data_IF_197915344824
#
_entry.id   IF_197915344824
#
_cell.length_a   1.000
_cell.length_b   1.000
_cell.length_c   1.000
_cell.angle_alpha   90.00
_cell.angle_beta   90.00
_cell.angle_gamma   90.00
#
_symmetry.space_group_name_H-M   'P 1'
#
loop_
_entity.id
_entity.type
_entity.pdbx_description
1 polymer ?
#
# COMPACT_ATOMS: atom_id res chain seq x y z
N UNK A 1 13.87 -38.49 3.05
CA UNK A 1 12.61 -37.05 2.26
C UNK A 1 13.61 -36.87 1.21
N UNK A 2 12.81 -36.72 0.08
CA UNK A 2 13.31 -36.27 -0.62
C UNK A 2 13.70 -34.41 -0.30
N UNK A 3 14.57 -34.15 -1.19
CA UNK A 3 15.21 -32.51 -1.13
C UNK A 3 14.57 -31.60 -1.70
N UNK A 4 13.81 -31.13 -1.50
CA UNK A 4 12.89 -29.82 -1.84
C UNK A 4 13.15 -28.92 -2.61
N UNK A 5 13.32 -28.91 -4.40
CA UNK A 5 14.07 -27.74 -5.43
C UNK A 5 14.14 -26.75 -4.89
N UNK A 6 15.20 -26.13 -4.81
CA UNK A 6 15.68 -24.78 -5.16
C UNK A 6 15.29 -24.35 -6.13
N UNK A 7 14.76 -23.04 -6.37
CA UNK A 7 14.92 -21.88 -7.90
C UNK A 7 15.84 -20.55 -7.07
N UNK A 8 16.64 -21.08 -8.47
CA UNK A 8 17.97 -20.10 -8.48
C UNK A 8 17.54 -18.73 -9.48
N UNK A 9 17.41 -17.75 -9.43
CA UNK A 9 17.41 -16.16 -10.21
C UNK A 9 19.30 -15.82 -10.46
N UNK A 10 19.52 -15.86 -11.40
CA UNK A 10 21.23 -15.54 -11.64
C UNK A 10 21.20 -14.62 -13.08
N UNK A 11 22.45 -13.49 -12.63
CA UNK A 11 22.73 -12.82 -13.04
C UNK A 11 22.18 -11.49 -13.20
N UNK A 12 20.99 -11.14 -12.35
CA UNK A 12 20.50 -10.06 -12.56
C UNK A 12 21.12 -9.00 -11.54
N UNK A 13 20.35 -7.88 -11.16
CA UNK A 13 20.81 -7.16 -10.11
C UNK A 13 19.78 -6.67 -9.48
N UNK A 14 20.02 -6.78 -8.09
CA UNK A 14 19.08 -6.70 -6.68
C UNK A 14 19.78 -5.72 -6.04
N UNK A 15 17.77 -4.77 -5.59
CA UNK A 15 17.94 -4.28 -5.15
C UNK A 15 17.01 -4.60 -3.40
N UNK A 16 17.74 -4.89 -2.37
CA UNK A 16 17.21 -5.98 -1.37
C UNK A 16 15.91 -5.18 -0.45
N UNK A 17 16.35 -3.78 -1.13
CA UNK A 17 14.86 -2.83 -0.35
C UNK A 17 15.56 -2.24 1.30
N UNK A 18 16.63 -2.78 1.19
CA UNK A 18 17.05 -1.84 2.67
C UNK A 18 17.44 -0.08 2.25
N UNK A 19 17.71 0.23 1.08
CA UNK A 19 18.50 1.32 0.74
C UNK A 19 19.85 1.40 0.81
N UNK A 20 20.49 0.31 0.67
CA UNK A 20 21.52 -0.03 0.57
C UNK A 20 21.95 -0.29 -1.08
N UNK A 21 23.02 0.13 -1.58
CA UNK A 21 23.23 0.15 -2.79
C UNK A 21 23.37 -1.21 -3.94
N UNK A 22 22.48 -1.25 -4.38
CA UNK A 22 22.07 -2.22 -5.76
C UNK A 22 23.48 -3.41 -5.79
N UNK A 23 23.48 -4.85 -6.08
CA UNK A 23 24.04 -5.51 -6.22
C UNK A 23 24.40 -6.19 -7.43
N UNK A 24 25.51 -5.91 -8.49
CA UNK A 24 25.00 -6.52 -9.59
C UNK A 24 25.74 -7.86 -9.89
N UNK A 25 25.62 -8.59 -10.54
CA UNK A 25 25.46 -10.00 -10.96
C UNK A 25 25.13 -10.92 -9.58
N UNK A 26 23.80 -10.70 -9.19
CA UNK A 26 23.47 -11.37 -7.61
C UNK A 26 22.46 -12.22 -7.95
N UNK A 27 22.96 -13.18 -7.03
CA UNK A 27 21.77 -14.51 -6.90
C UNK A 27 20.49 -14.35 -6.46
N UNK A 28 19.56 -14.36 -6.53
CA UNK A 28 18.28 -15.02 -5.20
C UNK A 28 17.83 -16.52 -4.97
N UNK A 29 18.20 -17.05 -4.14
CA UNK A 29 18.16 -18.51 -3.82
C UNK A 29 16.46 -18.61 -2.95
N UNK A 30 15.75 -19.58 -3.76
CA UNK A 30 14.46 -19.90 -3.39
C UNK A 30 13.77 -20.93 -2.97
N UNK A 31 13.12 -21.70 -2.06
CA UNK A 31 12.95 -22.57 -1.62
C UNK A 31 11.84 -22.46 -0.25
N UNK A 32 10.65 -23.41 -0.67
CA UNK A 32 9.66 -24.02 0.25
C UNK A 32 9.05 -21.81 0.31
N UNK A 33 8.67 -21.25 -0.25
CA UNK A 33 8.33 -19.76 -0.24
C UNK A 33 8.99 -19.25 0.48
N UNK A 34 10.51 -19.12 0.59
CA UNK A 34 11.50 -19.03 1.52
C UNK A 34 12.48 -18.19 0.80
N UNK A 35 12.80 -17.10 0.90
CA UNK A 35 14.51 -16.61 0.30
C UNK A 35 15.57 -17.81 1.23
N UNK A 36 16.06 -18.51 0.76
CA UNK A 36 17.69 -18.97 1.24
C UNK A 36 18.80 -18.09 1.31
N UNK A 37 19.01 -17.05 -0.17
CA UNK A 37 20.26 -16.52 0.04
C UNK A 37 19.62 -15.17 -1.04
N UNK A 38 20.25 -14.05 -1.14
CA UNK A 38 20.26 -13.07 -2.03
C UNK A 38 21.22 -11.93 -1.37
N UNK A 39 22.35 -11.96 -2.39
CA UNK A 39 23.27 -11.29 -2.25
C UNK A 39 24.02 -11.35 -4.01
N UNK A 40 25.58 -11.21 -3.72
CA UNK A 40 26.65 -11.33 -4.95
C UNK A 40 26.98 -12.83 -5.36
N UNK A 41 27.25 -13.30 -6.43
CA UNK A 41 27.19 -14.17 -7.25
C UNK A 41 28.53 -15.46 -5.96
N UNK A 42 29.07 -14.10 -5.76
CA UNK A 42 30.44 -15.31 -5.23
C UNK A 42 29.84 -16.17 -3.97
N UNK A 43 28.99 -15.27 -3.35
CA UNK A 43 28.91 -15.92 -1.85
C UNK A 43 27.73 -16.83 -1.96
N UNK A 44 26.73 -16.95 -2.88
CA UNK A 44 26.10 -17.60 -3.59
C UNK A 44 25.76 -19.10 -3.14
N UNK A 45 24.78 -20.51 -2.16
CA UNK A 45 25.32 -21.79 -1.94
C UNK A 45 25.34 -22.29 -4.00
N UNK A 46 25.86 -23.45 -4.02
CA UNK A 46 26.18 -24.21 -5.22
C UNK A 46 24.86 -24.82 -5.61
N UNK A 47 24.56 -24.56 -6.69
CA UNK A 47 23.41 -25.50 -6.92
C UNK A 47 23.07 -26.77 -7.40
N UNK A 48 22.26 -27.40 -6.57
CA UNK A 48 22.35 -29.35 -6.91
C UNK A 48 21.65 -29.39 -8.32
N UNK A 49 21.82 -30.87 -8.90
CA UNK A 49 21.61 -31.05 -9.85
C UNK A 49 19.54 -31.16 -10.31
N UNK A 50 19.40 -31.24 -9.20
CA UNK A 50 17.26 -31.03 -9.23
C UNK A 50 17.08 -29.98 -9.44
N UNK A 51 18.33 -28.77 -8.80
CA UNK A 51 17.82 -27.53 -8.86
C UNK A 51 17.26 -26.39 -10.14
N UNK A 52 16.85 -25.24 -10.27
CA UNK A 52 15.95 -24.79 -11.08
C UNK A 52 16.76 -23.74 -11.08
N UNK A 53 18.18 -23.52 -12.31
CA UNK A 53 18.33 -21.98 -12.65
C UNK A 53 17.43 -21.01 -13.40
N UNK A 54 17.21 -19.97 -12.90
CA UNK A 54 16.66 -18.88 -14.04
C UNK A 54 17.88 -17.54 -14.66
N UNK A 55 17.99 -17.44 -15.41
CA UNK A 55 18.18 -16.17 -16.04
C UNK A 55 17.60 -14.99 -15.78
N UNK A 56 17.98 -14.34 -15.08
CA UNK A 56 17.05 -12.86 -14.85
C UNK A 56 18.15 -11.83 -15.51
N UNK A 57 19.39 -11.95 -15.88
CA UNK A 57 20.16 -10.72 -16.98
C UNK A 57 19.36 -9.88 -17.18
N UNK A 58 19.98 -8.43 -17.37
CA UNK A 58 19.64 -7.84 -17.84
C UNK A 58 18.22 -7.43 -17.45
N UNK A 59 17.40 -7.77 -15.62
CA UNK A 59 16.70 -7.69 -14.88
C UNK A 59 17.14 -7.04 -13.40
N UNK A 60 16.26 -6.23 -13.00
CA UNK A 60 16.70 -5.76 -11.44
C UNK A 60 15.13 -6.51 -10.35
N UNK A 61 15.66 -7.45 -9.29
CA UNK A 61 15.03 -7.94 -8.46
C UNK A 61 14.72 -6.86 -7.19
N UNK A 62 13.63 -7.03 -6.96
CA UNK A 62 13.34 -6.29 -5.64
C UNK A 62 12.09 -6.95 -4.95
N UNK A 63 12.08 -6.65 -3.83
CA UNK A 63 11.04 -6.85 -2.97
C UNK A 63 9.36 -6.46 -3.99
N UNK A 64 8.10 -7.59 -2.98
CA UNK A 64 7.55 -7.07 -3.99
C UNK A 64 6.82 -5.88 -3.20
N UNK A 65 5.89 -5.18 -3.73
CA UNK A 65 5.84 -3.47 -3.36
C UNK A 65 4.61 -3.87 -2.81
N UNK A 66 4.45 -2.54 -1.56
CA UNK A 66 3.62 -2.39 -0.81
C UNK A 66 2.56 -1.12 -0.92
N UNK A 67 1.33 -1.03 -0.44
CA UNK A 67 -0.01 -0.52 -0.78
C UNK A 67 -0.88 0.08 0.72
N UNK A 68 0.20 0.97 1.10
CA UNK A 68 -0.61 1.18 2.89
C UNK A 68 -1.97 1.84 3.03
N UNK A 69 -2.11 2.64 1.92
CA UNK A 69 -3.79 3.09 2.01
C UNK A 69 -4.33 2.96 0.89
N UNK A 70 -5.14 1.65 0.96
CA UNK A 70 -6.13 1.12 0.10
C UNK A 70 -7.41 1.46 0.51
N UNK A 71 -8.23 1.09 -0.41
CA UNK A 71 -10.07 0.70 -0.14
C UNK A 71 -10.18 0.04 -1.40
N UNK A 72 -10.45 -1.35 -1.47
CA UNK A 72 -10.50 -2.25 -2.48
C UNK A 72 -12.00 -2.49 -3.04
N UNK A 73 -12.94 -1.65 -1.82
CA UNK A 73 -14.52 -1.77 -2.54
C UNK A 73 -14.37 -0.04 -2.77
N UNK A 74 -14.03 0.61 -3.17
CA UNK A 74 -14.03 2.29 -3.19
C UNK A 74 -14.53 2.53 -4.54
N UNK A 75 -16.16 3.11 -4.49
CA UNK A 75 -16.88 3.50 -5.62
C UNK A 75 -16.20 4.06 -6.71
N UNK A 76 -15.30 5.15 -6.15
CA UNK A 76 -15.17 6.56 -6.46
C UNK A 76 -14.15 6.35 -7.56
N UNK A 77 -13.50 6.80 -9.05
CA UNK A 77 -14.66 7.43 -9.48
C UNK A 77 -15.65 6.57 -10.46
N UNK A 78 -15.61 5.12 -10.48
CA UNK A 78 -16.41 4.08 -11.03
C UNK A 78 -17.69 4.29 -10.80
N UNK A 79 -18.52 4.74 -11.95
CA UNK A 79 -20.34 5.08 -12.76
C UNK A 79 -20.42 3.81 -12.86
N UNK A 80 -19.82 2.11 -12.95
CA UNK A 80 -20.17 1.23 -13.53
C UNK A 80 -20.01 0.26 -12.14
N UNK A 81 -19.58 0.48 -11.04
CA UNK A 81 -19.19 -0.50 -9.92
C UNK A 81 -20.02 -0.22 -9.32
N UNK A 82 -21.56 -0.70 -8.77
CA UNK A 82 -22.40 -0.53 -7.71
C UNK A 82 -22.08 -1.53 -6.88
N UNK A 83 -20.96 -1.16 -6.30
CA UNK A 83 -20.45 -2.25 -4.82
C UNK A 83 -21.85 -3.26 -3.85
N UNK A 84 -22.73 -1.74 -3.96
CA UNK A 84 -23.42 -2.04 -2.73
C UNK A 84 -24.76 -3.13 -3.52
N UNK A 85 -25.00 -3.41 -5.06
CA UNK A 85 -26.18 -3.62 -5.62
C UNK A 85 -26.65 -5.29 -4.81
N UNK A 86 -25.31 -5.74 -4.64
CA UNK A 86 -25.65 -7.52 -4.23
C UNK A 86 -25.00 -7.51 -2.55
N UNK A 87 -24.89 -6.60 -1.71
CA UNK A 87 -24.48 -6.70 -0.05
C UNK A 87 -22.96 -6.75 -0.32
N UNK A 88 -22.83 -7.54 1.07
CA UNK A 88 -21.36 -7.84 1.52
C UNK A 88 -20.92 -8.91 0.93
N UNK A 89 -21.36 -9.96 0.53
CA UNK A 89 -20.69 -11.51 -0.23
C UNK A 89 -19.90 -10.68 -1.48
N UNK A 90 -20.72 -9.34 -2.16
CA UNK A 90 -20.81 -9.12 -3.50
C UNK A 90 -19.69 -8.56 -3.42
N UNK A 91 -19.44 -7.45 -2.80
CA UNK A 91 -18.80 -6.59 -2.03
C UNK A 91 -16.97 -7.19 -1.43
N UNK A 92 -16.93 -8.44 -1.19
CA UNK A 92 -16.12 -9.16 -0.65
C UNK A 92 -15.60 -9.97 -2.06
N UNK A 93 -16.36 -10.70 -3.09
CA UNK A 93 -15.83 -10.56 -4.19
C UNK A 93 -15.32 -9.59 -5.23
N UNK A 94 -15.26 -8.13 -5.30
CA UNK A 94 -15.20 -7.20 -5.85
C UNK A 94 -13.78 -6.85 -5.08
N UNK A 95 -13.80 -6.77 -4.41
CA UNK A 95 -12.32 -6.79 -3.47
C UNK A 95 -11.42 -7.50 -3.34
N UNK A 96 -12.04 -8.75 -3.42
CA UNK A 96 -10.84 -9.95 -4.04
C UNK A 96 -10.06 -9.62 -5.40
N UNK A 97 -11.44 -9.36 -6.68
CA UNK A 97 -10.70 -9.31 -7.55
C UNK A 97 -9.64 -8.04 -7.71
N UNK A 98 -10.20 -7.25 -7.19
CA UNK A 98 -8.73 -5.93 -7.10
C UNK A 98 -7.78 -6.29 -6.52
N UNK A 99 -7.81 -6.72 -5.14
CA UNK A 99 -7.14 -7.53 -4.70
C UNK A 99 -5.65 -8.42 -5.46
N UNK A 100 -6.28 -9.23 -6.43
CA UNK A 100 -5.59 -10.05 -7.04
C UNK A 100 -4.89 -9.47 -8.14
N UNK A 101 -5.62 -8.04 -8.78
CA UNK A 101 -5.18 -7.19 -10.20
C UNK A 101 -4.09 -6.32 -9.34
N UNK A 102 -3.88 -5.74 -8.03
CA UNK A 102 -2.80 -5.33 -7.27
C UNK A 102 -1.87 -6.54 -7.23
N UNK A 103 -1.93 -7.58 -6.76
CA UNK A 103 -1.10 -8.39 -6.77
C UNK A 103 -0.43 -8.54 -7.98
N UNK A 104 -0.89 -9.30 -9.43
CA UNK A 104 -0.82 -9.14 -11.02
C UNK A 104 0.54 -8.11 -11.04
N UNK A 105 0.24 -6.78 -10.70
CA UNK A 105 1.00 -5.99 -10.40
C UNK A 105 1.88 -5.35 -9.71
N UNK A 106 2.33 -5.99 -8.95
CA UNK A 106 3.69 -6.29 -8.24
C UNK A 106 3.37 -5.46 -6.63
N UNK A 107 2.13 -5.44 -6.55
CA UNK A 107 1.47 -4.96 -5.41
C UNK A 107 1.77 -6.41 -4.25
N UNK A 108 2.72 -6.87 -3.58
CA UNK A 108 2.18 -8.26 -2.54
C UNK A 108 1.74 -7.89 -1.41
N UNK A 109 1.37 -6.46 -0.37
CA UNK A 109 1.18 -6.89 0.69
C UNK A 109 0.20 -5.46 0.54
N UNK A 110 -1.29 -5.11 0.76
CA UNK A 110 -2.04 -3.62 0.90
C UNK A 110 -2.64 -3.77 2.36
N UNK A 111 -2.66 -2.53 2.83
CA UNK A 111 -3.03 -2.24 4.18
C UNK A 111 -4.25 -1.73 3.20
N UNK A 112 -5.72 -2.48 3.97
CA UNK A 112 -7.24 -1.40 3.69
C UNK A 112 -7.34 -0.54 4.98
N UNK A 113 -7.82 0.60 4.80
CA UNK A 113 -7.86 1.69 5.67
C UNK A 113 -9.12 2.16 5.69
N UNK A 114 -9.90 1.57 5.43
CA UNK A 114 -11.36 1.67 5.47
C UNK A 114 -12.27 0.99 4.14
N UNK A 115 -12.80 0.31 4.66
CA UNK A 115 -14.19 -0.49 4.10
C UNK A 115 -15.24 -1.00 4.42
N UNK A 116 -16.18 -1.30 3.83
CA UNK A 116 -17.83 -1.40 4.61
C UNK A 116 -17.83 -3.26 4.74
N UNK A 117 -18.67 -3.49 5.44
CA UNK A 117 -19.36 -4.72 5.40
C UNK A 117 -18.47 -6.08 5.75
N UNK A 118 -17.19 -5.74 6.16
CA UNK A 118 -16.18 -6.23 6.63
C UNK A 118 -15.61 -7.22 5.48
N UNK A 119 -15.56 -6.61 4.53
CA UNK A 119 -15.09 -7.29 3.18
C UNK A 119 -13.35 -7.35 3.40
N UNK A 120 -12.48 -6.65 3.84
CA UNK A 120 -11.14 -6.67 3.92
C UNK A 120 -10.77 -7.73 5.04
N UNK A 121 -11.72 -7.94 5.87
CA UNK A 121 -12.00 -9.00 7.04
C UNK A 121 -11.79 -10.60 5.74
N UNK A 122 -13.08 -10.28 4.98
CA UNK A 122 -13.09 -11.55 4.43
C UNK A 122 -11.89 -11.73 3.26
N UNK A 123 -11.41 -11.36 2.85
CA UNK A 123 -10.49 -11.59 1.75
C UNK A 123 -9.27 -12.08 2.30
N UNK A 124 -8.65 -10.92 3.50
CA UNK A 124 -7.76 -11.34 4.59
C UNK A 124 -7.67 -12.86 4.81
N UNK A 125 -8.68 -13.42 5.28
CA UNK A 125 -9.14 -14.95 5.85
C UNK A 125 -9.11 -15.40 4.79
N UNK A 126 -9.51 -15.79 3.83
CA UNK A 126 -9.72 -16.50 2.47
C UNK A 126 -8.25 -16.83 1.91
N UNK A 127 -7.13 -15.47 2.01
CA UNK A 127 -5.91 -15.39 1.44
C UNK A 127 -5.07 -16.15 2.59
N UNK A 128 -5.17 -15.68 3.74
CA UNK A 128 -4.57 -16.07 5.04
C UNK A 128 -4.82 -18.02 5.32
N UNK A 129 -5.65 -18.64 4.70
CA UNK A 129 -6.07 -19.95 4.42
C UNK A 129 -5.88 -20.42 3.43
N UNK A 130 -5.18 -19.64 2.50
CA UNK A 130 -4.35 -20.41 1.27
C UNK A 130 -6.18 -20.64 0.29
N UNK A 131 -6.94 -20.35 0.59
CA UNK A 131 -8.25 -20.52 -0.28
C UNK A 131 -8.53 -19.52 -1.49
N UNK A 132 -8.12 -18.59 -1.88
CA UNK A 132 -7.29 -17.57 -2.57
C UNK A 132 -6.30 -17.30 -2.76
N UNK A 133 -5.63 -17.41 -3.93
CA UNK A 133 -4.46 -16.57 -4.41
C UNK A 133 -4.81 -14.84 -3.88
N UNK A 134 -3.68 -14.63 -3.03
CA UNK A 134 -3.83 -12.73 -3.35
C UNK A 134 -2.80 -11.94 -2.46
N UNK A 135 -2.38 -10.71 -2.51
CA UNK A 135 -1.73 -10.03 -1.83
C UNK A 135 -1.99 -10.42 -0.23
N UNK A 136 -0.73 -10.05 1.01
CA UNK A 136 -1.11 -10.25 2.32
C UNK A 136 -2.26 -8.60 2.47
N UNK A 137 -3.18 -8.92 2.94
CA UNK A 137 -4.14 -7.59 3.36
C UNK A 137 -3.98 -7.63 4.75
N UNK A 138 -3.79 -6.42 5.20
CA UNK A 138 -4.34 -5.59 6.57
C UNK A 138 -5.24 -5.24 6.65
N UNK A 139 -6.10 -5.76 7.44
CA UNK A 139 -7.72 -4.97 7.44
C UNK A 139 -7.37 -3.87 9.05
N UNK A 140 -8.12 -3.13 8.05
CA UNK A 140 -8.68 -1.78 9.78
C UNK A 140 -10.13 -1.81 10.04
N UNK A 141 -11.31 -2.63 9.01
CA UNK A 141 -12.65 -2.03 8.85
C UNK A 141 -13.25 -0.75 8.73
N UNK A 142 -14.07 -0.56 9.08
CA UNK A 142 -14.49 0.61 8.78
C UNK A 142 -13.56 1.95 9.22
N UNK A 143 -14.03 2.98 8.57
CA UNK A 143 -13.40 4.19 8.82
C UNK A 143 -13.94 5.00 10.58
N UNK A 144 -13.27 5.09 11.60
CA UNK A 144 -14.13 6.01 12.65
C UNK A 144 -14.11 6.99 12.31
N UNK A 145 -14.94 7.59 12.78
CA UNK A 145 -15.35 9.16 12.04
C UNK A 145 -16.06 9.77 13.34
N UNK A 146 -16.14 11.15 13.63
CA UNK A 146 -17.07 12.13 14.60
C UNK A 146 -18.37 11.87 13.27
N UNK A 147 -19.44 11.93 14.20
CA UNK A 147 -21.13 11.93 13.55
C UNK A 147 -21.03 12.93 12.40
N UNK A 148 -21.09 13.47 11.64
CA UNK A 148 -21.08 13.98 10.51
C UNK A 148 -19.48 15.03 10.13
N UNK A 149 -18.60 14.04 10.23
CA UNK A 149 -17.09 13.49 9.79
C UNK A 149 -16.99 13.39 8.53
N UNK A 150 -15.66 13.06 8.35
CA UNK A 150 -14.77 13.27 6.56
C UNK A 150 -15.95 11.25 6.31
N UNK A 151 -16.49 11.50 5.10
CA UNK A 151 -16.88 10.08 4.76
C UNK A 151 -18.21 9.80 5.26
N UNK A 152 -18.74 10.61 5.81
CA UNK A 152 -20.35 10.29 6.59
C UNK A 152 -21.34 9.64 5.98
N UNK A 153 -20.99 10.20 4.51
CA UNK A 153 -21.97 9.54 3.39
C UNK A 153 -21.10 7.91 2.80
N UNK A 154 -20.40 7.61 3.02
CA UNK A 154 -19.68 6.90 2.81
C UNK A 154 -20.27 5.38 3.59
N UNK A 155 -20.63 3.83 3.15
CA UNK A 155 -20.90 2.45 4.11
C UNK A 155 -19.44 2.46 4.67
N UNK A 156 -18.61 2.77 4.16
CA UNK A 156 -17.03 1.99 4.81
C UNK A 156 -16.81 3.33 5.95
N UNK A 157 -17.55 3.99 6.43
CA UNK A 157 -17.74 4.76 7.69
C UNK A 157 -18.05 4.62 8.63
N UNK A 158 -18.02 4.51 10.15
CA UNK A 158 -18.77 4.10 11.14
C UNK A 158 -18.18 5.60 12.25
N UNK A 159 -19.44 6.94 12.06
CA UNK A 159 -20.11 7.61 12.99
C UNK A 159 -20.15 7.34 14.53
N UNK A 160 -19.45 8.26 15.36
CA UNK A 160 -19.29 7.99 16.85
C UNK A 160 -19.63 9.53 17.28
N UNK A 161 -19.51 9.26 18.46
CA UNK A 161 -19.60 10.71 19.53
C UNK A 161 -19.50 10.74 20.81
N UNK A 162 -18.23 11.14 21.21
CA UNK A 162 -17.65 10.92 22.18
C UNK A 162 -16.97 9.65 22.54
N UNK A 163 -15.63 10.02 23.61
CA UNK A 163 -14.80 9.11 23.58
C UNK A 163 -15.20 7.82 24.02
N UNK A 164 -16.49 7.58 24.88
CA UNK A 164 -17.10 6.06 24.83
C UNK A 164 -17.20 5.31 23.75
N UNK A 165 -18.37 6.35 22.58
CA UNK A 165 -18.28 5.44 21.91
C UNK A 165 -16.96 5.08 20.39
N UNK A 166 -16.23 5.82 20.13
CA UNK A 166 -14.92 5.77 19.85
C UNK A 166 -14.28 4.53 20.71
N UNK A 167 -13.96 4.15 21.92
CA UNK A 167 -13.31 3.35 22.22
C UNK A 167 -14.37 1.82 22.03
N UNK A 168 -15.63 2.16 22.25
CA UNK A 168 -16.39 0.63 21.91
C UNK A 168 -16.06 0.27 20.31
N UNK A 169 -16.45 1.01 19.19
CA UNK A 169 -15.51 1.00 17.92
C UNK A 169 -14.59 0.73 18.16
N UNK A 170 -13.13 1.07 18.35
CA UNK A 170 -12.22 0.95 18.31
C UNK A 170 -11.98 -1.21 18.86
N UNK A 171 -13.01 -1.56 19.71
CA UNK A 171 -12.89 -2.43 20.32
C UNK A 171 -13.37 -3.43 19.74
N UNK A 172 -14.48 -3.42 19.02
CA UNK A 172 -15.45 -3.82 17.92
C UNK A 172 -14.47 -4.00 16.66
N UNK A 173 -13.84 -2.94 15.96
CA UNK A 173 -12.82 -3.42 14.90
C UNK A 173 -11.63 -4.88 15.64
N UNK A 174 -11.07 -4.89 16.57
CA UNK A 174 -9.85 -5.67 17.22
C UNK A 174 -10.99 -7.01 17.49
N UNK A 175 -11.92 -6.92 17.99
CA UNK A 175 -12.73 -8.26 18.31
C UNK A 175 -13.09 -8.96 17.21
N UNK A 176 -12.95 -8.06 15.76
CA UNK A 176 -13.07 -8.37 14.71
C UNK A 176 -11.32 -9.10 13.73
N UNK A 177 -10.47 -8.53 14.37
CA UNK A 177 -9.33 -9.10 13.82
C UNK A 177 -8.78 -8.05 13.13
N UNK A 178 -8.95 -7.20 13.66
CA UNK A 178 -8.33 -5.92 13.12
C UNK A 178 -6.93 -5.77 13.27
N UNK A 179 -6.35 -5.63 12.23
CA UNK A 179 -4.78 -5.14 12.38
C UNK A 179 -3.91 -3.69 12.60
N UNK A 180 -4.90 -2.70 12.40
CA UNK A 180 -4.82 -1.68 12.93
C UNK A 180 -6.32 -0.84 12.73
N UNK A 181 -6.08 0.45 13.65
CA UNK A 181 -7.72 0.93 13.47
C UNK A 181 -6.74 2.39 12.48
N UNK A 182 -8.64 2.48 12.05
CA UNK A 182 -8.41 3.88 11.02
C UNK A 182 -9.42 4.94 11.74
N UNK A 183 -8.86 5.93 12.05
CA UNK A 183 -9.70 7.56 12.14
C UNK A 183 -9.69 8.67 11.28
N UNK A 184 -10.67 8.90 11.28
CA UNK A 184 -11.27 10.26 10.39
C UNK A 184 -10.81 11.43 11.35
N UNK A 185 -9.89 11.85 11.51
CA UNK A 185 -9.67 13.14 12.68
C UNK A 185 -9.99 14.67 12.09
N UNK A 186 -9.75 14.72 10.62
CA UNK A 186 -9.86 16.06 10.75
C UNK A 186 -11.03 15.92 8.65
N UNK A 187 -11.60 17.13 8.45
CA UNK A 187 -12.06 16.69 6.86
C UNK A 187 -10.73 16.82 5.75
N UNK A 188 -11.78 16.57 4.47
CA UNK A 188 -10.57 15.88 3.77
C UNK A 188 -11.85 16.27 2.50
N UNK A 189 -11.63 15.60 1.01
CA UNK A 189 -12.38 16.01 -0.13
C UNK A 189 -13.55 15.40 -0.27
N UNK A 190 -14.02 14.49 0.30
CA UNK A 190 -15.25 13.72 0.28
C UNK A 190 -16.65 14.63 0.31
N UNK A 191 -16.98 15.54 1.58
CA UNK A 191 -17.93 16.09 1.64
C UNK A 191 -17.90 17.86 1.20
N UNK A 192 -18.76 17.82 0.84
CA UNK A 192 -18.92 19.33 0.42
C UNK A 192 -19.11 20.41 1.51
N UNK A 193 -19.40 19.75 2.96
CA UNK A 193 -19.69 20.73 3.93
C UNK A 193 -18.57 20.84 5.28
N UNK A 194 -17.58 20.20 5.20
CA UNK A 194 -15.90 19.97 5.32
C UNK A 194 -14.88 21.08 4.99
N UNK A 195 -14.08 21.86 5.82
CA UNK A 195 -12.91 22.23 5.44
C UNK A 195 -11.88 21.02 5.47
N UNK A 196 -10.94 21.04 4.49
CA UNK A 196 -9.71 19.97 4.49
C UNK A 196 -9.11 20.00 5.84
N UNK A 197 -8.97 21.25 6.58
CA UNK A 197 -7.85 21.27 7.73
C UNK A 197 -9.30 21.25 8.87
N UNK A 198 -10.42 21.37 8.58
CA UNK A 198 -10.96 21.13 9.76
C UNK A 198 -11.29 19.84 11.02
N UNK A 199 -10.71 19.77 12.19
CA UNK A 199 -10.36 19.18 12.98
C UNK A 199 -11.82 19.00 13.48
N UNK A 200 -12.24 17.37 13.31
CA UNK A 200 -13.25 16.97 13.75
C UNK A 200 -13.70 16.47 14.85
N UNK A 201 -12.29 15.77 15.38
CA UNK A 201 -12.33 14.66 16.40
C UNK A 201 -11.77 15.19 17.60
N UNK A 202 -12.09 14.90 18.85
CA UNK A 202 -11.64 15.82 20.29
C UNK A 202 -10.81 15.12 20.81
N UNK A 203 -9.83 15.96 21.46
CA UNK A 203 -8.86 15.35 22.12
C UNK A 203 -8.71 13.91 22.78
N UNK A 204 -9.83 13.72 24.05
CA UNK A 204 -10.77 12.65 24.50
C UNK A 204 -10.60 11.15 23.43
N UNK A 205 -11.72 11.80 22.46
CA UNK A 205 -12.13 10.57 21.65
C UNK A 205 -10.92 10.32 20.65
N UNK A 206 -9.78 10.60 20.56
CA UNK A 206 -8.47 10.52 19.86
C UNK A 206 -7.40 9.54 20.48
N UNK A 207 -7.51 9.91 21.77
CA UNK A 207 -6.66 9.10 22.83
C UNK A 207 -7.31 8.14 23.16
N UNK A 208 -9.22 8.16 23.06
CA UNK A 208 -9.62 6.92 23.63
C UNK A 208 -9.78 5.46 22.31
N UNK A 209 -9.12 5.91 21.21
CA UNK A 209 -8.48 5.22 19.84
C UNK A 209 -7.39 4.71 20.49
N UNK A 210 -6.35 5.10 20.48
CA UNK A 210 -5.23 5.31 20.87
C UNK A 210 -4.70 4.00 22.07
N UNK A 211 -5.31 4.50 23.18
CA UNK A 211 -5.33 3.71 24.03
C UNK A 211 -5.84 2.40 23.53
N UNK A 212 -6.60 2.01 23.27
CA UNK A 212 -7.73 0.67 22.98
C UNK A 212 -6.40 -0.04 22.02
N UNK A 213 -6.32 0.91 20.97
CA UNK A 213 -5.18 0.21 19.81
C UNK A 213 -3.78 -0.57 20.49
N UNK A 214 -3.09 0.50 20.68
CA UNK A 214 -2.05 0.84 21.41
C UNK A 214 -1.71 -0.73 22.66
N UNK A 215 -3.02 -0.57 23.69
CA UNK A 215 -3.22 -2.07 24.74
C UNK A 215 -2.99 -3.07 23.46
N UNK A 216 -3.71 -3.08 22.56
CA UNK A 216 -3.48 -4.75 21.90
C UNK A 216 -2.47 -5.17 20.97
N UNK A 217 -1.07 -4.18 21.24
CA UNK A 217 -0.31 -4.19 20.42
C UNK A 217 -0.41 -3.61 19.18
N UNK A 218 -1.82 -2.84 18.74
CA UNK A 218 -2.10 -2.50 17.02
C UNK A 218 -1.85 -1.13 17.14
N UNK A 219 -1.48 -0.49 15.85
CA UNK A 219 -1.06 0.76 15.51
C UNK A 219 -2.69 1.88 14.70
N UNK A 220 -2.46 2.46 15.21
CA UNK A 220 -3.95 4.11 14.68
C UNK A 220 -2.77 4.52 13.30
N UNK A 221 -3.73 4.49 12.50
CA UNK A 221 -3.83 5.39 10.77
C UNK A 221 -4.61 6.43 11.15
N UNK A 222 -4.69 8.20 10.91
CA UNK A 222 -5.63 8.99 11.11
C UNK A 222 -5.44 9.76 9.34
N UNK A 223 -6.82 9.64 9.21
CA UNK A 223 -6.96 10.83 8.17
C UNK A 223 -6.57 12.12 8.41
N UNK A 224 -5.88 12.62 7.76
CA UNK A 224 -5.09 13.96 8.21
C UNK A 224 -4.87 15.42 6.94
N UNK A 225 -5.89 16.47 6.95
CA UNK A 225 -5.33 17.48 5.82
C UNK A 225 -4.99 18.65 6.70
N UNK A 226 -5.31 18.72 7.78
CA UNK A 226 -4.54 20.37 8.28
C UNK A 226 -3.17 20.05 9.16
N UNK A 227 -2.38 21.11 9.28
CA UNK A 227 -1.56 21.39 10.43
C UNK A 227 -1.66 20.96 11.52
N UNK A 228 -2.83 22.16 11.86
CA UNK A 228 -3.38 21.88 13.33
C UNK A 228 -3.82 20.55 13.85
N UNK A 229 -4.97 19.53 13.25
CA UNK A 229 -4.79 18.19 13.26
C UNK A 229 -3.66 17.51 13.36
N UNK A 230 -2.86 17.35 12.28
CA UNK A 230 -1.50 16.79 12.39
C UNK A 230 -1.03 16.83 14.10
N UNK A 231 -0.78 18.34 14.27
CA UNK A 231 -0.42 18.44 15.40
C UNK A 231 -0.52 17.69 16.90
N UNK A 232 -1.67 17.64 16.68
CA UNK A 232 -2.67 17.11 17.96
C UNK A 232 -2.44 15.27 17.64
N UNK A 233 -2.72 14.80 16.59
CA UNK A 233 -2.62 13.59 16.17
C UNK A 233 -1.61 12.72 16.47
N UNK A 234 0.03 13.77 16.53
CA UNK A 234 0.80 13.24 16.51
C UNK A 234 1.84 13.44 18.18
N UNK A 235 0.89 14.17 19.25
CA UNK A 235 0.86 14.45 20.29
C UNK A 235 0.55 13.49 21.23
N UNK A 236 -0.50 12.91 20.16
CA UNK A 236 -2.07 12.06 21.00
C UNK A 236 -1.43 10.74 20.82
N UNK A 237 -0.20 10.68 20.17
CA UNK A 237 0.09 9.16 20.01
C UNK A 237 -0.48 7.94 18.33
N UNK A 238 -0.80 9.35 17.83
CA UNK A 238 -1.08 8.27 16.32
C UNK A 238 -0.17 8.11 15.69
N UNK A 239 -0.12 6.66 15.03
CA UNK A 239 1.05 5.79 14.38
C UNK A 239 1.38 6.55 13.24
N UNK A 240 0.62 6.86 12.48
CA UNK A 240 0.73 7.16 10.54
C UNK A 240 -0.43 8.44 10.52
N UNK A 241 0.11 9.18 9.94
CA UNK A 241 -0.68 10.36 9.01
C UNK A 241 -1.11 9.99 7.49
N UNK A 242 -2.07 9.57 7.30
CA UNK A 242 -2.52 9.99 6.19
C UNK A 242 -2.73 11.20 5.46
N UNK A 243 -1.79 10.92 3.83
CA UNK A 243 -2.75 12.23 3.45
C UNK A 243 -1.54 13.90 3.51
N UNK A 244 -1.77 13.90 4.65
CA UNK A 244 -1.28 15.75 5.26
C UNK A 244 -0.66 16.98 4.15
N UNK A 245 -2.09 17.11 3.91
CA UNK A 245 -2.43 17.86 3.05
C UNK A 245 -1.31 19.85 3.02
N UNK A 246 -1.46 19.82 4.00
CA UNK A 246 -0.89 20.68 4.72
C UNK A 246 -0.42 20.89 5.81
N UNK A 247 0.90 20.31 5.41
CA UNK A 247 1.99 20.67 6.95
C UNK A 247 3.19 21.30 7.18
N UNK A 248 3.07 22.02 7.91
CA UNK A 248 4.09 22.79 8.01
C UNK A 248 5.81 22.57 8.12
N UNK A 249 6.55 23.12 8.23
CA UNK A 249 8.37 22.46 8.61
C UNK A 249 8.20 22.12 10.25
N UNK A 250 7.56 23.26 11.09
CA UNK A 250 7.70 22.58 12.16
C UNK A 250 6.90 21.24 12.93
N UNK A 251 5.82 21.16 12.14
CA UNK A 251 4.82 19.52 12.60
C UNK A 251 5.92 18.87 11.36
N UNK A 252 6.01 18.94 10.98
CA UNK A 252 7.01 17.59 10.06
C UNK A 252 8.24 17.51 10.90
N UNK A 253 8.90 18.42 11.78
CA UNK A 253 9.74 18.06 12.42
C UNK A 253 9.57 17.41 13.64
N UNK A 254 7.96 17.62 14.42
CA UNK A 254 7.12 16.93 15.21
C UNK A 254 7.23 15.75 15.13
N UNK A 255 6.89 15.15 13.55
CA UNK A 255 6.44 14.08 13.23
C UNK A 255 7.60 13.22 13.03
N UNK A 256 8.95 13.65 12.70
CA UNK A 256 9.98 12.94 12.49
C UNK A 256 10.77 12.52 14.15
N UNK A 257 10.58 13.65 14.83
CA UNK A 257 10.87 12.96 16.35
C UNK A 257 9.97 12.12 17.47
N UNK A 258 8.93 12.35 16.87
CA UNK A 258 7.77 11.18 17.13
C UNK A 258 8.00 9.70 16.62
N UNK A 259 8.79 9.61 15.43
CA UNK A 259 8.73 8.44 14.79
C UNK A 259 7.26 8.41 14.18
N UNK A 260 6.42 9.07 13.87
CA UNK A 260 5.23 9.07 13.23
C UNK A 260 5.25 8.92 11.79
N UNK A 261 4.86 7.58 10.74
CA UNK A 261 5.05 7.48 9.86
C UNK A 261 3.75 8.38 8.59
N UNK A 262 4.71 8.75 7.55
CA UNK A 262 3.89 9.21 6.37
C UNK A 262 3.15 8.87 5.42
N UNK A 263 2.12 8.53 4.93
CA UNK A 263 1.66 8.13 4.05
C UNK A 263 0.89 9.24 2.98
N UNK A 264 1.96 9.24 2.26
CA UNK A 264 1.27 10.80 1.23
C UNK A 264 0.12 10.62 0.38
N UNK A 265 -0.24 9.76 -0.16
CA UNK A 265 -0.81 9.49 -1.09
C UNK A 265 -1.34 10.95 -2.15
N UNK A 266 -0.03 10.81 -2.74
CA UNK A 266 0.05 11.62 -3.92
C UNK A 266 -0.51 11.56 -5.04
N UNK A 267 -0.82 10.33 -5.19
CA UNK A 267 -1.63 10.21 -6.83
C UNK A 267 -3.04 11.02 -6.20
N UNK A 268 -3.95 10.61 -5.48
CA UNK A 268 -5.03 11.79 -5.04
C UNK A 268 -4.60 13.13 -5.41
N UNK A 269 -3.80 13.95 -4.93
CA UNK A 269 -3.48 15.23 -5.52
C UNK A 269 -3.29 15.38 -6.61
N UNK A 270 -2.60 14.53 -7.35
CA UNK A 270 -2.19 14.41 -9.00
C UNK A 270 -3.52 14.05 -10.02
N UNK A 271 -4.66 13.70 -9.26
CA UNK A 271 -5.22 13.00 -9.90
C UNK A 271 -6.78 14.00 -11.18
N UNK A 272 -6.24 15.08 -11.09
CA UNK A 272 -7.59 16.09 -11.14
C UNK A 272 -8.27 15.87 -12.83
N UNK A 273 -7.45 15.80 -13.85
CA UNK A 273 -7.64 15.26 -15.11
C UNK A 273 -8.38 13.37 -14.99
N UNK A 274 -7.82 13.13 -14.03
CA UNK A 274 -8.52 11.62 -14.11
C UNK A 274 -10.12 11.97 -13.32
N UNK A 275 -9.89 12.54 -12.30
CA UNK A 275 -11.32 12.18 -11.24
C UNK A 275 -12.48 13.12 -12.35
N UNK A 276 -11.94 14.14 -12.98
CA UNK A 276 -12.82 15.05 -13.81
C UNK A 276 -13.47 14.32 -14.79
N UNK A 277 -12.43 13.12 -15.34
CA UNK A 277 -13.09 12.53 -16.63
C UNK A 277 -14.07 11.45 -16.08
N UNK A 278 -13.81 10.95 -14.98
CA UNK A 278 -14.49 9.85 -14.22
C UNK A 278 -16.01 10.26 -13.22
N UNK A 279 -16.12 12.07 -13.58
CA UNK A 279 -17.36 12.71 -13.09
C UNK A 279 -17.49 13.29 -11.32
N UNK A 280 -16.24 13.27 -11.10
CA UNK A 280 -15.94 13.97 -9.59
C UNK A 280 -16.95 15.22 -9.52
N UNK A 281 -17.57 15.35 -8.70
CA UNK A 281 -18.53 16.20 -8.22
C UNK A 281 -17.52 17.76 -7.91
N UNK A 282 -17.85 19.08 -8.80
CA UNK A 282 -17.54 20.12 -8.63
C UNK A 282 -16.68 20.05 -7.59
N UNK A 283 -17.35 20.62 -6.10
CA UNK A 283 -16.78 20.81 -5.09
C UNK A 283 -15.32 19.61 -4.79
N UNK A 284 -15.58 18.49 -5.10
CA UNK A 284 -14.11 18.20 -4.74
C UNK A 284 -13.33 18.27 -5.56
N UNK A 285 -13.10 18.77 -6.92
CA UNK A 285 -12.18 19.25 -8.06
C UNK A 285 -11.72 20.58 -7.64
N UNK A 286 -12.73 21.80 -6.79
CA UNK A 286 -12.25 22.99 -6.54
C UNK A 286 -11.41 22.04 -5.14
N UNK A 287 -11.56 21.69 -3.94
CA UNK A 287 -10.76 21.38 -2.87
C UNK A 287 -9.05 20.77 -3.17
N UNK A 288 -9.48 19.64 -4.27
CA UNK A 288 -8.46 18.97 -4.87
C UNK A 288 -7.41 19.99 -5.16
N UNK A 289 -7.92 21.42 -6.22
CA UNK A 289 -6.73 21.91 -6.98
C UNK A 289 -6.07 22.77 -5.99
N UNK A 290 -7.01 23.27 -4.64
CA UNK A 290 -6.00 23.72 -3.36
C UNK A 290 -5.63 23.00 -2.82
N UNK A 291 -5.55 21.90 -2.24
CA UNK A 291 -4.80 21.00 -1.99
C UNK A 291 -3.56 20.75 -2.55
N UNK A 292 -3.57 20.58 -4.53
CA UNK A 292 -2.71 19.94 -5.07
C UNK A 292 -1.28 20.52 -5.23
N UNK A 293 -1.08 22.16 -5.07
CA UNK A 293 0.27 22.99 -4.88
C UNK A 293 1.02 22.37 -3.04
N UNK A 294 -0.03 22.65 -2.34
CA UNK A 294 0.31 22.53 -0.87
C UNK A 294 0.66 20.94 -0.55
N UNK A 295 0.40 20.33 -1.28
CA UNK A 295 -0.02 18.80 -0.84
C UNK A 295 1.87 18.36 -1.49
N UNK A 296 2.29 18.82 -2.36
CA UNK A 296 3.79 18.83 -2.93
C UNK A 296 5.21 19.51 -1.87
N UNK A 297 4.37 20.17 -1.41
CA UNK A 297 5.55 21.40 -0.43
C UNK A 297 5.47 20.62 0.57
N UNK A 298 4.40 19.98 1.39
CA UNK A 298 4.04 19.48 2.25
C UNK A 298 4.98 18.53 2.81
N UNK A 299 4.34 17.60 1.94
CA UNK A 299 5.94 16.47 1.70
C UNK A 299 6.74 16.52 1.16
N UNK A 300 7.38 17.57 1.36
CA UNK A 300 8.93 17.97 0.63
C UNK A 300 9.62 18.60 2.45
N UNK A 301 8.41 19.30 3.22
CA UNK A 301 8.87 19.30 4.21
C UNK A 301 8.91 18.06 5.18
N UNK A 302 8.20 17.25 4.89
CA UNK A 302 8.47 16.05 5.69
C UNK A 302 9.59 14.99 5.54
N UNK A 303 10.29 15.27 3.72
CA UNK A 303 11.31 14.42 3.44
C UNK A 303 12.16 15.21 3.81
N UNK A 304 12.27 16.74 3.87
CA UNK A 304 13.66 17.35 4.50
C UNK A 304 13.78 17.22 6.31
N UNK A 305 12.64 16.89 6.83
CA UNK A 305 12.30 16.22 8.46
C UNK A 305 13.18 14.97 8.65
N UNK A 306 13.03 14.34 7.53
CA UNK A 306 13.68 13.12 7.74
C UNK A 306 12.07 12.00 8.12
N UNK A 307 10.88 12.66 8.12
CA UNK A 307 9.85 11.76 8.17
C UNK A 307 9.70 10.51 7.61
N UNK A 308 9.84 9.40 7.95
CA UNK A 308 9.78 7.87 7.43
C UNK A 308 8.56 7.74 6.35
N UNK A 309 8.80 7.54 5.38
CA UNK A 309 7.64 8.24 4.16
C UNK A 309 7.62 6.66 3.91
N UNK A 310 6.29 5.82 3.69
CA UNK A 310 5.50 5.16 3.45
C UNK A 310 4.22 5.15 2.09
N UNK A 311 4.66 3.98 1.54
CA UNK A 311 3.53 4.22 -0.03
C UNK A 311 2.02 3.81 -0.09
N UNK A 312 1.12 5.10 -0.54
CA UNK A 312 -0.49 4.13 -0.13
C UNK A 312 -0.66 5.06 -1.13
N UNK A 313 -1.83 5.32 -1.94
CA UNK A 313 -2.34 5.73 -2.81
C UNK A 313 -4.01 6.35 -2.47
N UNK A 314 -4.39 5.98 -1.93
CA UNK A 314 -6.35 6.17 -1.63
C UNK A 314 -6.86 6.17 -3.07
N UNK A 315 -6.29 5.34 -4.02
CA UNK A 315 -7.11 4.85 -5.02
C UNK A 315 -7.18 3.23 -5.27
N UNK A 316 -7.61 2.71 -6.22
CA UNK A 316 -6.98 1.21 -6.37
C UNK A 316 -5.83 0.64 -6.88
N UNK A 317 -5.14 0.03 -5.82
CA UNK A 317 -3.34 -0.16 -6.32
C UNK A 317 -3.14 -0.34 -7.53
N UNK A 318 -3.83 -0.92 -8.43
CA UNK A 318 -3.83 -1.31 -10.13
C UNK A 318 -4.44 -0.59 -10.34
N UNK A 319 -5.21 0.95 -10.62
CA UNK A 319 -5.74 1.43 -11.58
C UNK A 319 -5.28 2.32 -11.95
N UNK A 320 -5.49 2.19 -13.37
CA UNK A 320 -4.36 3.02 -14.78
C UNK A 320 -4.39 4.47 -14.57
N UNK A 321 -2.97 4.82 -13.59
CA UNK A 321 -2.84 6.15 -13.52
C UNK A 321 -1.70 6.50 -14.58
N UNK A 322 -1.48 7.50 -15.10
CA UNK A 322 -0.67 8.17 -16.24
C UNK A 322 0.52 7.33 -16.64
N UNK A 323 -0.28 6.09 -17.77
CA UNK A 323 0.16 5.03 -17.90
C UNK A 323 0.92 4.17 -17.60
N UNK A 324 0.93 4.17 -16.16
CA UNK A 324 0.99 2.80 -15.63
C UNK A 324 0.03 2.87 -14.01
N UNK A 325 0.10 2.18 -12.87
CA UNK A 325 -0.57 1.61 -12.12
C UNK A 325 -0.42 2.78 -11.01
N UNK A 326 -1.62 3.13 -10.19
CA UNK A 326 -1.08 4.13 -9.15
C UNK A 326 -0.07 3.66 -8.06
N UNK A 327 -0.13 2.70 -7.76
CA UNK A 327 0.93 2.31 -7.20
C UNK A 327 2.66 2.51 -7.19
N UNK A 328 2.72 2.28 -8.46
CA UNK A 328 3.73 2.55 -8.83
C UNK A 328 4.12 4.11 -9.38
N UNK A 329 3.17 4.92 -9.55
CA UNK A 329 3.18 6.19 -9.98
C UNK A 329 2.98 7.38 -8.91
N UNK A 330 2.61 6.31 -7.32
CA UNK A 330 3.03 7.23 -6.00
C UNK A 330 4.24 6.78 -5.91
N UNK A 331 5.29 5.96 -6.19
CA UNK A 331 6.51 5.66 -6.16
C UNK A 331 7.41 6.42 -7.06
N UNK A 332 7.13 7.14 -8.58
CA UNK A 332 7.85 7.84 -8.99
C UNK A 332 7.30 9.23 -8.40
N UNK A 333 6.12 9.72 -7.81
CA UNK A 333 5.75 11.22 -7.45
C UNK A 333 6.70 11.18 -6.25
N UNK A 334 7.30 10.05 -5.75
CA UNK A 334 8.00 10.46 -4.58
C UNK A 334 9.14 10.83 -5.00
N UNK A 335 9.95 10.61 -5.72
CA UNK A 335 11.11 11.83 -6.20
C UNK A 335 10.79 12.70 -6.58
N UNK A 336 9.95 13.52 -7.07
CA UNK A 336 9.12 15.10 -7.78
C UNK A 336 9.27 15.34 -6.33
N UNK A 337 9.47 15.16 -4.59
CA UNK A 337 9.44 15.58 -3.67
C UNK A 337 10.27 15.60 -2.73
N UNK A 338 11.36 14.92 -4.02
CA UNK A 338 12.83 14.95 -2.97
C UNK A 338 13.45 13.42 -2.77
N UNK A 339 12.88 12.33 -2.73
CA UNK A 339 13.35 10.85 -2.56
C UNK A 339 14.33 10.50 -3.73
N UNK A 340 15.49 10.33 -3.38
CA UNK A 340 15.94 9.23 -4.61
C UNK A 340 15.36 8.04 -5.28
N UNK A 341 15.84 7.54 -6.17
CA UNK A 341 15.30 6.33 -6.70
C UNK A 341 15.05 5.06 -5.48
N UNK A 342 15.94 5.19 -4.64
CA UNK A 342 16.34 4.35 -3.81
C UNK A 342 15.50 4.28 -2.40
N UNK A 343 15.46 5.59 -1.99
CA UNK A 343 14.65 5.68 -1.09
C UNK A 343 13.22 5.75 -1.41
N UNK A 344 12.67 6.04 -2.26
CA UNK A 344 11.00 5.93 -3.44
C UNK A 344 10.76 3.97 -2.83
N UNK A 345 12.01 3.44 -3.41
CA UNK A 345 12.07 2.25 -3.50
C UNK A 345 11.61 1.63 -1.99
N UNK A 346 12.39 1.89 -1.06
CA UNK A 346 12.73 1.77 0.34
C UNK A 346 11.25 2.17 1.27
N UNK A 347 10.49 3.31 0.33
CA UNK A 347 9.47 3.54 0.66
C UNK A 347 8.32 2.62 0.61
N UNK A 348 8.13 2.57 -0.66
CA UNK A 348 7.48 0.98 -1.11
C UNK A 348 7.41 -0.12 -0.74
N UNK A 349 8.79 -0.34 0.43
CA UNK A 349 9.10 -1.96 0.43
C UNK A 349 9.41 -2.14 1.79
N UNK A 350 10.46 -1.56 2.39
CA UNK A 350 10.94 -1.85 4.06
C UNK A 350 10.15 -1.00 4.76
N UNK A 351 9.69 0.51 4.56
CA UNK A 351 9.06 1.17 5.35
C UNK A 351 7.78 0.95 5.69
N UNK A 352 7.13 0.59 4.62
CA UNK A 352 5.89 0.25 4.31
C UNK A 352 6.04 -0.97 5.09
N UNK A 353 6.82 -2.19 5.14
CA UNK A 353 6.96 -3.09 6.13
C UNK A 353 6.77 -3.35 7.29
N UNK A 354 7.56 -1.95 8.13
CA UNK A 354 7.70 -1.71 9.40
C UNK A 354 6.66 -0.80 9.84
N UNK A 355 5.59 0.23 9.02
CA UNK A 355 4.38 0.43 9.54
C UNK A 355 3.25 -0.87 9.52
N UNK A 356 3.12 -1.52 8.56
CA UNK A 356 2.36 -3.00 8.44
C UNK A 356 2.40 -3.96 10.05
N UNK A 357 3.89 -3.96 10.47
CA UNK A 357 4.58 -4.26 11.82
C UNK A 357 4.68 -5.71 10.89
N UNK A 358 5.20 -5.95 9.94
CA UNK A 358 5.49 -7.28 9.01
C UNK A 358 6.73 -7.38 8.33
N UNK A 359 7.53 -6.67 8.94
CA UNK A 359 9.13 -6.57 8.41
C UNK A 359 9.89 -7.95 8.82
N UNK A 360 9.78 -8.32 9.47
CA UNK A 360 10.23 -9.57 9.97
C UNK A 360 9.94 -10.46 9.34
N UNK A 361 8.93 -10.78 8.22
CA UNK A 361 8.85 -11.82 7.60
C UNK A 361 8.38 -11.25 5.88
N UNK A 362 8.55 -9.81 5.25
CA UNK A 362 8.85 -9.43 3.86
C UNK A 362 9.34 -8.09 4.19
N UNK A 363 9.53 -7.20 2.93
CA UNK A 363 9.60 -6.14 2.39
C UNK A 363 11.33 -5.83 2.46
N UNK A 364 12.15 -6.74 2.50
CA UNK A 364 13.12 -6.99 1.95
C UNK A 364 13.55 -8.19 1.82
N UNK A 365 14.26 -8.35 0.59
CA UNK A 365 15.21 -9.56 0.04
C UNK A 365 16.18 -10.31 0.90
N UNK A 366 16.00 -10.78 2.08
CA UNK A 366 17.17 -11.03 3.23
C UNK A 366 16.67 -12.63 3.75
N UNK A 367 17.45 -13.83 3.38
CA UNK A 367 17.46 -14.93 4.53
C UNK A 367 16.57 -15.27 5.19
N UNK A 368 15.35 -15.99 5.40
CA UNK A 368 14.36 -16.79 6.08
C UNK A 368 13.17 -15.94 5.52
N UNK A 369 13.14 -14.59 5.16
CA UNK A 369 11.59 -14.11 4.79
C UNK A 369 11.13 -14.22 3.59
N UNK A 370 10.05 -14.19 3.67
CA UNK A 370 9.01 -15.11 2.05
C UNK A 370 9.50 -14.38 1.18
N UNK A 371 9.53 -15.07 -0.03
CA UNK A 371 9.32 -14.78 -1.54
C UNK A 371 8.64 -14.14 -2.11
N UNK A 372 8.77 -12.54 -1.39
CA UNK A 372 7.60 -12.00 -2.39
C UNK A 372 8.42 -11.03 -2.89
N UNK A 373 8.32 -10.75 -4.48
CA UNK A 373 10.14 -10.56 -5.36
C UNK A 373 9.24 -10.22 -6.43
N UNK A 374 9.54 -9.16 -7.01
CA UNK A 374 9.40 -8.58 -8.32
C UNK A 374 11.01 -9.04 -9.11
N UNK A 375 10.24 -8.82 -10.52
CA UNK A 375 11.61 -8.33 -11.21
C UNK A 375 11.11 -7.71 -12.65
N UNK A 376 11.78 -6.61 -12.71
CA UNK A 376 11.28 -5.25 -13.46
C UNK A 376 13.07 -5.49 -14.52
N UNK A 377 12.72 -4.96 -16.03
CA UNK A 377 13.96 -4.61 -17.23
C UNK A 377 14.13 -3.11 -16.66
N UNK A 378 15.64 -3.31 -16.21
CA UNK A 378 16.40 -1.64 -16.38
C UNK A 378 16.92 -1.60 -14.68
N UNK A 379 16.79 -0.20 -14.74
CA UNK A 379 17.33 -0.01 -13.76
C UNK A 379 16.62 1.35 -12.43
N UNK A 380 15.81 0.55 -11.94
CA UNK A 380 14.98 1.50 -10.82
C UNK A 380 15.57 2.24 -9.85
N UNK A 381 16.53 1.73 -9.49
CA UNK A 381 17.46 2.42 -8.25
C UNK A 381 17.91 3.67 -8.71
N UNK A 382 18.32 3.72 -10.09
CA UNK A 382 18.51 4.65 -11.25
C UNK A 382 17.86 5.53 -11.35
N UNK A 383 16.45 4.74 -12.48
CA UNK A 383 15.85 5.62 -12.78
C UNK A 383 14.31 4.91 -12.52
N UNK A 384 13.68 5.72 -11.33
CA UNK A 384 12.48 4.53 -11.05
C UNK A 384 11.68 4.57 -11.89
N UNK A 385 11.49 5.20 -12.84
CA UNK A 385 10.20 5.03 -14.14
C UNK A 385 10.55 3.48 -14.73
N UNK A 386 11.49 2.53 -14.47
CA UNK A 386 11.86 1.23 -15.13
C UNK A 386 10.95 0.19 -14.21
N UNK A 387 10.16 0.89 -12.49
CA UNK A 387 9.09 0.20 -12.41
C UNK A 387 7.93 -0.26 -12.94
N UNK A 388 8.11 0.27 -13.74
CA UNK A 388 7.12 0.24 -14.89
C UNK A 388 7.17 -1.14 -15.72
N UNK A 389 8.06 -1.46 -15.88
CA UNK A 389 8.53 -2.52 -17.04
C UNK A 389 8.48 -3.91 -16.15
N UNK A 390 7.40 -4.00 -15.66
CA UNK A 390 7.32 -5.16 -14.71
C UNK A 390 7.28 -6.71 -15.59
N UNK A 391 8.15 -7.68 -15.29
CA UNK A 391 8.27 -9.19 -16.10
C UNK A 391 7.82 -10.49 -15.12
N UNK A 392 8.19 -9.97 -13.86
CA UNK A 392 8.22 -11.18 -13.27
C UNK A 392 7.28 -10.58 -11.68
N UNK A 393 6.42 -11.74 -10.99
CA UNK A 393 5.86 -11.16 -9.91
C UNK A 393 5.66 -12.54 -8.78
N UNK A 394 6.44 -12.69 -7.73
CA UNK A 394 5.98 -13.76 -7.46
C UNK A 394 5.90 -13.23 -5.79
N UNK A 395 4.81 -14.42 -5.36
CA UNK A 395 4.18 -13.87 -3.53
C UNK A 395 4.54 -15.84 -3.13
N UNK A 396 5.37 -15.67 -1.83
CA UNK A 396 5.53 -16.59 -1.10
C UNK A 396 5.77 -17.73 -1.81
N UNK A 397 6.98 -17.24 -2.83
CA UNK A 397 7.73 -18.26 -3.99
C UNK A 397 6.30 -19.07 -4.86
N UNK A 398 5.56 -18.84 -5.07
CA UNK A 398 4.37 -19.03 -6.00
C UNK A 398 4.68 -18.16 -6.97
N UNK A 399 4.93 -17.94 -8.57
CA UNK A 399 4.89 -17.65 -9.67
C UNK A 399 3.44 -16.56 -9.98
N UNK A 400 3.40 -15.54 -9.70
CA UNK A 400 1.61 -14.51 -9.86
C UNK A 400 1.61 -14.40 -11.46
N UNK A 401 3.02 -13.97 -12.11
CA UNK A 401 3.29 -13.51 -13.31
C UNK A 401 4.75 -13.94 -13.80
N UNK A 402 4.34 -14.07 -15.10
CA UNK A 402 6.15 -14.69 -15.23
C UNK A 402 6.41 -14.09 -16.84
N UNK A 403 7.07 -13.85 -17.01
CA UNK A 403 7.01 -13.15 -18.79
C UNK A 403 8.48 -13.42 -18.77
N UNK A 404 9.30 -14.25 -18.37
CA UNK A 404 10.56 -15.05 -18.70
C UNK A 404 10.73 -16.42 -18.66
N UNK A 405 11.66 -16.36 -19.85
CA UNK A 405 11.75 -18.10 -20.89
C UNK A 405 11.73 -19.19 -19.49
N UNK A 406 11.22 -20.14 -19.83
CA UNK A 406 10.95 -21.36 -19.25
C UNK A 406 10.14 -21.57 -17.68
N UNK A 407 9.59 -19.90 -17.51
CA UNK A 407 8.88 -19.57 -16.42
C UNK A 407 7.23 -20.60 -16.82
N UNK A 408 6.32 -20.58 -15.95
CA UNK A 408 5.01 -20.33 -15.72
C UNK A 408 4.45 -19.85 -14.64
N UNK A 409 3.28 -19.15 -14.74
CA UNK A 409 2.81 -18.52 -13.49
C UNK A 409 1.72 -19.31 -13.35
N UNK A 410 2.16 -19.77 -11.82
CA UNK A 410 1.37 -20.76 -10.48
C UNK A 410 -0.43 -20.14 -11.01
N UNK A 411 -0.84 -18.97 -10.97
CA UNK A 411 -2.12 -18.11 -10.74
C UNK A 411 -2.64 -17.36 -12.20
N UNK A 412 -3.81 -17.65 -12.45
CA UNK A 412 -4.16 -17.00 -13.48
C UNK A 412 -5.50 -16.40 -13.04
N UNK A 413 -5.60 -15.23 -12.42
CA UNK A 413 -7.03 -15.00 -12.09
C UNK A 413 -7.68 -14.86 -12.68
N UNK A 414 -8.98 -15.98 -13.05
CA UNK A 414 -10.36 -16.52 -13.44
C UNK A 414 -10.40 -15.25 -14.61
N UNK A 415 -10.10 -15.93 -16.09
CA UNK A 415 -10.25 -15.35 -17.68
C UNK A 415 -9.78 -14.05 -17.84
N UNK A 416 -8.33 -14.11 -17.40
CA UNK A 416 -7.62 -12.80 -17.84
C UNK A 416 -6.59 -13.45 -18.69
N UNK A 417 -7.23 -14.23 -19.72
CA UNK A 417 -6.39 -14.83 -20.56
C UNK A 417 -6.57 -13.88 -21.71
N UNK A 418 -5.70 -12.89 -22.05
CA UNK A 418 -6.04 -12.09 -23.10
C UNK A 418 -4.96 -10.73 -22.36
N UNK A 419 -3.77 -10.50 -22.98
CA UNK A 419 -2.90 -9.36 -23.31
C UNK A 419 -3.06 -8.44 -22.01
N UNK A 420 -2.48 -8.92 -20.92
CA UNK A 420 -1.87 -7.69 -20.36
C UNK A 420 -0.93 -7.30 -21.01
N UNK A 421 -0.24 -7.46 -22.61
CA UNK A 421 0.41 -6.81 -23.28
C UNK A 421 0.04 -5.48 -23.75
N UNK A 422 0.00 -4.81 -23.02
CA UNK A 422 -0.80 -3.32 -23.83
C UNK A 422 -2.08 -3.21 -23.18
N UNK A 423 -2.02 -1.98 -22.13
CA UNK A 423 -2.89 -1.20 -22.02
C UNK A 423 -4.47 -1.28 -22.06
N UNK A 424 -4.97 -2.62 -22.47
CA UNK A 424 -6.75 -3.01 -22.72
C UNK A 424 -6.90 -3.55 -21.42
N UNK A 425 -7.97 -2.38 -20.43
CA UNK A 425 -8.84 -2.96 -19.70
C UNK A 425 -10.07 -3.74 -20.27
N UNK A 426 -10.28 -4.93 -19.81
CA UNK A 426 -11.33 -5.55 -20.17
C UNK A 426 -12.72 -4.76 -19.60
N UNK A 427 -13.38 -3.92 -20.67
CA UNK A 427 -14.77 -3.33 -20.32
C UNK A 427 -15.79 -4.66 -20.36
N UNK A 428 -16.53 -5.10 -19.00
CA UNK A 428 -17.30 -5.69 -19.33
C UNK A 428 -18.57 -5.04 -19.33
#
# INVERSE_FOLDING_TARGET
MERMRTTYFVGGRLVDGTGEKAVENAVLAVREGKILYAGAAEGAPEPAVEDLAVDVSGLTLLPGLFNCHAHLDLNLPYKDYKVDEFGPAYRAMVSYRRAAEALVNGVTTVRCVGMDGGADYAVKKAVEKGMLMGPRVLAAGPIIIATGGHGNNDPGSMECSGAAEFRRAARNELKKGADLIKIGLSGGLASPHEGIADKQMMDDEIRAVVEVAHGAGKKVAAHLGGDGPIRDAVRLGVDSVEHAYFMDKETAAMMAEAGTYLVPTLCVSSANEYLMAHGSPAYQLEKLALAQKAHKDSIRNGVRAGVTICCGTDLLPSDPFEGTTATIREVELFTEVGLSPLEAIRAATRNSAELCGVLAETGTLEAGKAADVIAVSGKPDERIGDLRNLRMVMKGGSLVRAELPGLKADFNPAGMDGELSGGTFITW
#
